data_IF_009080692152
#
_entry.id   IF_009080692152
#
_cell.length_a   1.000
_cell.length_b   1.000
_cell.length_c   1.000
_cell.angle_alpha   90.00
_cell.angle_beta   90.00
_cell.angle_gamma   90.00
#
_symmetry.space_group_name_H-M   'P 1'
#
loop_
_entity.id
_entity.type
_entity.pdbx_description
1 polymer ?
#
# COMPACT_ATOMS: atom_id res chain seq x y z
N UNK A 1 -21.79 -13.65 3.60
CA UNK A 1 -23.20 -14.28 3.92
C UNK A 1 -24.06 -14.52 2.44
N UNK A 2 -23.59 -14.04 1.30
CA UNK A 2 -23.97 -14.29 -0.42
C UNK A 2 -23.91 -15.68 -0.79
N UNK A 3 -23.01 -15.85 -0.40
CA UNK A 3 -22.82 -17.62 -1.04
C UNK A 3 -23.46 -18.84 -0.75
N UNK A 4 -24.04 -18.64 0.47
CA UNK A 4 -24.54 -19.53 1.43
C UNK A 4 -26.07 -19.54 0.85
N UNK A 5 -26.30 -18.22 0.46
CA UNK A 5 -28.02 -17.91 -0.53
C UNK A 5 -27.84 -18.88 -1.74
N UNK A 6 -26.47 -18.29 -2.56
CA UNK A 6 -26.66 -18.79 -3.80
C UNK A 6 -26.45 -20.19 -3.63
N UNK A 7 -25.88 -21.36 -3.24
CA UNK A 7 -26.10 -22.42 -3.12
C UNK A 7 -27.67 -22.72 -2.58
N UNK A 8 -27.91 -22.44 -2.09
CA UNK A 8 -29.48 -22.83 -1.09
C UNK A 8 -30.38 -22.73 -2.20
N UNK A 9 -30.14 -21.90 -3.03
CA UNK A 9 -31.11 -21.20 -4.14
C UNK A 9 -30.99 -22.19 -5.25
N UNK A 10 -29.58 -22.39 -5.74
CA UNK A 10 -29.53 -23.62 -6.63
C UNK A 10 -29.47 -24.71 -6.09
N UNK A 11 -29.75 -25.52 -4.84
CA UNK A 11 -30.11 -26.81 -4.59
C UNK A 11 -31.42 -27.14 -4.62
N UNK A 12 -32.44 -26.21 -4.59
CA UNK A 12 -33.87 -25.69 -4.53
C UNK A 12 -34.32 -26.01 -5.99
N UNK A 13 -33.33 -25.39 -6.60
CA UNK A 13 -33.70 -25.50 -8.19
C UNK A 13 -33.39 -26.47 -8.75
N UNK A 14 -32.47 -27.11 -8.35
CA UNK A 14 -31.89 -28.54 -8.83
C UNK A 14 -33.32 -29.41 -8.03
N UNK A 15 -33.72 -29.28 -6.67
CA UNK A 15 -34.34 -30.67 -6.11
C UNK A 15 -35.95 -30.21 -7.09
N UNK A 16 -36.41 -29.22 -7.32
CA UNK A 16 -37.25 -28.79 -8.25
C UNK A 16 -37.66 -30.17 -9.67
N UNK A 17 -36.49 -29.18 -10.24
CA UNK A 17 -36.30 -29.82 -11.75
C UNK A 17 -36.43 -31.47 -11.66
N UNK A 18 -35.89 -32.19 -10.31
CA UNK A 18 -36.08 -33.65 -10.20
C UNK A 18 -37.29 -33.72 -10.00
N UNK A 19 -38.00 -33.28 -9.38
CA UNK A 19 -39.47 -33.95 -8.59
C UNK A 19 -40.50 -33.64 -9.90
N UNK A 20 -40.04 -32.15 -11.26
CA UNK A 20 -41.08 -31.99 -12.44
C UNK A 20 -40.84 -33.35 -13.23
N UNK A 21 -39.36 -34.17 -13.03
CA UNK A 21 -38.89 -34.96 -14.17
C UNK A 21 -40.04 -35.94 -13.55
N UNK A 22 -39.72 -36.49 -11.95
CA UNK A 22 -40.27 -37.48 -11.22
C UNK A 22 -41.82 -37.38 -11.82
N UNK A 23 -42.30 -36.55 -11.14
CA UNK A 23 -44.08 -36.52 -11.95
C UNK A 23 -43.98 -36.49 -12.87
N UNK A 24 -43.58 -35.99 -14.02
CA UNK A 24 -43.91 -36.41 -15.67
C UNK A 24 -43.82 -37.81 -16.12
N UNK A 25 -42.80 -38.32 -14.85
CA UNK A 25 -42.25 -39.89 -15.62
C UNK A 25 -43.27 -40.71 -14.92
N UNK A 26 -44.16 -40.31 -14.13
CA UNK A 26 -45.10 -40.75 -12.88
C UNK A 26 -46.50 -40.87 -13.70
N UNK A 27 -47.20 -39.92 -14.43
CA UNK A 27 -48.32 -39.22 -15.60
C UNK A 27 -48.06 -39.98 -16.34
N UNK A 28 -46.82 -40.02 -17.56
CA UNK A 28 -46.81 -40.56 -18.54
C UNK A 28 -46.83 -42.07 -18.40
N UNK A 29 -48.10 -42.35 -19.00
CA UNK A 29 -47.92 -43.94 -19.05
C UNK A 29 -46.36 -45.00 -20.33
N UNK A 30 -46.04 -46.27 -19.86
CA UNK A 30 -44.51 -46.71 -20.12
C UNK A 30 -44.65 -46.98 -21.76
N UNK A 31 -44.57 -45.54 -22.66
CA UNK A 31 -44.52 -45.56 -23.88
C UNK A 31 -43.33 -45.20 -24.29
N UNK A 32 -42.70 -46.09 -25.26
CA UNK A 32 -41.33 -45.68 -26.20
C UNK A 32 -40.94 -43.83 -26.44
N UNK A 33 -42.21 -43.31 -26.28
CA UNK A 33 -41.48 -41.80 -25.97
C UNK A 33 -41.47 -41.32 -24.61
N UNK A 34 -41.60 -42.01 -23.68
CA UNK A 34 -41.23 -41.73 -22.16
C UNK A 34 -39.48 -41.65 -22.22
N UNK A 35 -39.00 -42.64 -22.80
CA UNK A 35 -37.59 -43.47 -22.32
C UNK A 35 -36.51 -42.15 -23.18
N UNK A 36 -37.11 -42.09 -24.69
CA UNK A 36 -36.42 -41.04 -25.35
C UNK A 36 -36.33 -39.51 -24.27
N UNK A 37 -37.53 -39.04 -23.96
CA UNK A 37 -37.30 -37.92 -23.22
C UNK A 37 -36.06 -37.97 -21.92
N UNK A 38 -36.71 -38.99 -21.21
CA UNK A 38 -35.47 -38.78 -19.98
C UNK A 38 -34.34 -39.00 -20.42
N UNK A 39 -34.05 -39.83 -21.32
CA UNK A 39 -32.24 -40.17 -21.80
C UNK A 39 -31.83 -38.68 -22.58
N UNK A 40 -32.79 -37.78 -22.89
CA UNK A 40 -32.38 -36.32 -22.75
C UNK A 40 -32.21 -35.47 -21.68
N UNK A 41 -33.13 -35.41 -20.96
CA UNK A 41 -33.29 -34.55 -19.55
C UNK A 41 -31.76 -35.08 -18.47
N UNK A 42 -31.59 -36.63 -18.64
CA UNK A 42 -30.42 -37.12 -18.02
C UNK A 42 -28.76 -36.58 -18.60
N UNK A 43 -29.01 -36.68 -20.54
CA UNK A 43 -28.18 -36.01 -20.68
C UNK A 43 -27.70 -34.54 -20.73
N UNK A 44 -28.73 -34.09 -20.63
CA UNK A 44 -28.32 -32.26 -19.93
C UNK A 44 -28.35 -32.50 -18.86
N UNK A 45 -28.38 -33.07 -17.61
CA UNK A 45 -28.35 -32.82 -16.18
C UNK A 45 -26.61 -33.47 -15.73
N UNK A 46 -25.87 -34.37 -16.53
CA UNK A 46 -24.43 -34.94 -16.70
C UNK A 46 -24.12 -33.98 -17.19
N UNK A 47 -24.39 -33.07 -18.21
CA UNK A 47 -23.23 -31.78 -19.25
C UNK A 47 -23.48 -30.75 -18.33
N UNK A 48 -24.40 -30.61 -17.63
CA UNK A 48 -24.73 -29.41 -16.51
C UNK A 48 -23.63 -29.95 -15.77
N UNK A 49 -23.42 -30.79 -14.83
CA UNK A 49 -22.66 -31.14 -13.43
C UNK A 49 -21.38 -31.01 -14.37
N UNK A 50 -20.90 -31.73 -15.35
CA UNK A 50 -19.71 -31.94 -15.59
C UNK A 50 -19.16 -30.41 -15.84
N UNK A 51 -19.98 -29.67 -16.79
CA UNK A 51 -19.23 -27.93 -16.75
C UNK A 51 -19.26 -27.62 -14.94
N UNK A 52 -20.29 -27.81 -14.43
CA UNK A 52 -19.70 -27.04 -13.21
C UNK A 52 -18.34 -27.78 -12.44
N UNK A 53 -18.21 -29.01 -12.80
CA UNK A 53 -16.75 -30.02 -11.54
C UNK A 53 -15.76 -28.96 -12.73
N UNK A 54 -16.00 -28.90 -13.69
CA UNK A 54 -14.91 -28.26 -14.73
C UNK A 54 -14.45 -27.10 -14.01
N UNK A 55 -15.42 -26.23 -13.87
CA UNK A 55 -15.56 -24.84 -13.84
C UNK A 55 -14.79 -24.63 -12.23
N UNK A 56 -15.32 -25.32 -11.28
CA UNK A 56 -14.98 -25.49 -9.91
C UNK A 56 -13.33 -25.87 -10.05
N UNK A 57 -13.18 -26.89 -10.80
CA UNK A 57 -11.83 -27.57 -10.60
C UNK A 57 -11.43 -25.91 -11.12
N UNK A 58 -11.14 -25.50 -12.45
CA UNK A 58 -10.27 -24.25 -12.61
C UNK A 58 -10.36 -23.26 -12.27
N UNK A 59 -11.44 -22.92 -11.40
CA UNK A 59 -11.40 -21.42 -10.27
C UNK A 59 -10.88 -22.25 -9.01
N UNK A 60 -10.69 -23.28 -8.69
CA UNK A 60 -9.88 -23.68 -7.46
C UNK A 60 -8.76 -23.74 -7.85
N UNK A 61 -7.94 -24.19 -8.49
CA UNK A 61 -6.60 -23.93 -9.23
C UNK A 61 -6.01 -22.67 -9.18
N UNK A 62 -6.87 -21.68 -9.93
CA UNK A 62 -6.18 -20.55 -10.20
C UNK A 62 -6.30 -19.78 -8.59
N UNK A 63 -7.13 -20.22 -7.77
CA UNK A 63 -7.02 -19.32 -6.08
C UNK A 63 -5.89 -20.02 -5.20
N UNK A 64 -4.89 -20.84 -5.60
CA UNK A 64 -3.86 -21.63 -4.94
C UNK A 64 -3.09 -20.60 -5.93
N UNK A 65 -2.68 -20.64 -6.89
CA UNK A 65 -1.58 -19.86 -7.53
C UNK A 65 -1.74 -18.26 -7.10
N UNK A 66 -3.02 -17.85 -6.74
CA UNK A 66 -2.40 -16.81 -6.11
C UNK A 66 -2.25 -16.27 -4.81
N UNK A 67 -2.83 -17.40 -4.01
CA UNK A 67 -2.85 -17.51 -2.63
C UNK A 67 -1.17 -17.48 -2.25
N UNK A 68 -0.39 -18.46 -3.69
CA UNK A 68 1.18 -18.56 -3.31
C UNK A 68 1.91 -17.20 -3.62
N UNK A 69 1.56 -16.82 -4.81
CA UNK A 69 2.06 -15.85 -5.72
C UNK A 69 2.22 -14.34 -4.33
N UNK A 70 0.82 -14.32 -4.16
CA UNK A 70 0.34 -13.44 -3.07
C UNK A 70 1.53 -13.27 -1.48
N UNK A 71 1.77 -14.89 -1.32
CA UNK A 71 2.53 -15.21 -0.06
C UNK A 71 3.94 -14.68 -0.28
N UNK A 72 4.65 -15.43 -1.68
CA UNK A 72 5.83 -15.39 -2.27
C UNK A 72 5.75 -13.73 -2.66
N UNK A 73 5.16 -13.00 -2.99
CA UNK A 73 5.63 -11.86 -3.20
C UNK A 73 5.31 -10.48 -1.72
N UNK A 74 4.31 -11.54 -0.37
CA UNK A 74 4.79 -10.59 0.94
C UNK A 74 6.17 -10.84 1.71
N UNK A 75 6.58 -12.28 1.05
CA UNK A 75 8.42 -12.31 1.93
C UNK A 75 9.13 -11.76 1.15
N UNK A 76 9.32 -11.91 -0.09
CA UNK A 76 10.10 -10.70 -0.96
C UNK A 76 9.67 -8.87 -0.46
N UNK A 77 8.42 -8.82 -0.01
CA UNK A 77 8.71 -7.50 0.48
C UNK A 77 8.97 -7.19 1.72
N UNK A 78 9.06 -8.28 2.36
CA UNK A 78 9.57 -8.21 3.87
C UNK A 78 11.15 -8.18 3.41
N UNK A 79 11.98 -9.17 2.93
CA UNK A 79 13.46 -8.99 2.64
C UNK A 79 13.98 -8.19 2.44
N UNK A 80 13.22 -7.39 1.25
CA UNK A 80 13.46 -6.13 0.77
C UNK A 80 13.09 -4.62 1.70
N UNK A 81 12.22 -4.60 2.98
CA UNK A 81 12.24 -3.82 3.67
C UNK A 81 13.17 -4.14 4.61
N UNK A 82 13.80 -4.80 4.84
CA UNK A 82 14.98 -5.59 6.27
C UNK A 82 16.25 -4.68 5.38
N UNK A 83 16.11 -5.02 3.93
CA UNK A 83 17.51 -4.44 3.77
C UNK A 83 17.71 -3.19 3.34
N UNK A 84 16.19 -3.08 2.82
CA UNK A 84 16.57 -0.95 2.93
C UNK A 84 17.04 -0.58 4.30
N UNK A 85 16.13 -0.84 5.32
CA UNK A 85 16.01 -0.53 6.81
C UNK A 85 17.77 -0.37 7.16
N UNK A 86 18.40 -1.95 6.59
CA UNK A 86 19.91 -1.93 7.68
C UNK A 86 20.52 -1.14 6.35
N UNK A 87 20.42 -1.00 5.06
CA UNK A 87 21.35 -0.16 3.83
C UNK A 87 20.62 1.37 4.27
N UNK A 88 19.99 1.92 5.35
CA UNK A 88 20.21 3.40 5.87
C UNK A 88 19.47 4.29 5.03
N UNK A 89 18.12 3.24 3.70
CA UNK A 89 17.89 3.87 2.65
C UNK A 89 16.38 4.50 3.03
N UNK A 90 15.83 5.43 2.64
CA UNK A 90 14.74 6.00 3.37
C UNK A 90 13.32 5.00 2.66
N UNK A 91 11.64 4.79 3.71
CA UNK A 91 10.94 3.74 3.37
C UNK A 91 9.73 5.07 2.83
N UNK A 92 9.37 4.56 1.61
CA UNK A 92 7.89 4.90 1.27
C UNK A 92 6.27 4.62 1.79
N UNK A 93 6.15 5.27 3.21
CA UNK A 93 5.06 5.23 3.16
C UNK A 93 3.98 5.33 2.61
N UNK A 94 2.42 5.25 2.72
CA UNK A 94 1.17 5.25 2.58
C UNK A 94 0.58 6.59 3.25
N UNK A 95 -0.61 7.74 2.95
CA UNK A 95 -0.86 8.90 3.90
C UNK A 95 -1.48 8.31 4.68
N UNK A 96 -2.05 7.15 4.85
CA UNK A 96 -2.89 6.42 5.60
C UNK A 96 -2.46 5.75 6.52
N UNK A 97 -1.27 5.77 6.71
CA UNK A 97 -0.48 5.11 7.24
C UNK A 97 0.61 5.94 8.17
N UNK A 98 0.53 6.93 8.01
CA UNK A 98 1.00 9.00 8.19
C UNK A 98 -0.34 9.17 9.58
N UNK A 99 -1.43 9.24 8.47
CA UNK A 99 -2.50 10.12 9.32
C UNK A 99 -2.73 8.85 10.34
N UNK A 100 -2.63 7.28 10.69
CA UNK A 100 -3.03 6.60 11.47
C UNK A 100 -2.19 7.44 12.78
N UNK A 101 -0.80 7.30 12.53
CA UNK A 101 0.39 7.37 13.12
C UNK A 101 0.42 8.69 13.85
N UNK A 102 -0.05 10.13 13.40
CA UNK A 102 -0.64 10.71 13.40
C UNK A 102 -1.77 11.56 14.24
N UNK A 103 -2.56 10.43 14.32
CA UNK A 103 -3.93 10.59 14.78
C UNK A 103 -5.12 11.40 13.96
N UNK A 104 -4.31 11.53 13.11
CA UNK A 104 -4.51 12.83 11.91
C UNK A 104 -4.38 14.39 11.69
N UNK A 105 -3.00 14.29 12.11
CA UNK A 105 -2.38 15.25 12.02
C UNK A 105 -2.41 16.31 13.06
N UNK A 106 -2.85 15.37 14.62
CA UNK A 106 -3.56 16.23 15.21
C UNK A 106 -2.54 17.11 16.30
N UNK A 107 -1.57 16.52 16.64
CA UNK A 107 -0.53 17.43 17.60
C UNK A 107 0.58 17.94 16.52
N UNK A 108 0.96 19.33 15.99
CA UNK A 108 1.46 19.83 15.69
C UNK A 108 2.35 20.49 16.40
N UNK A 109 3.62 20.07 16.82
CA UNK A 109 4.78 20.63 17.34
C UNK A 109 5.97 21.17 16.71
N UNK A 110 5.94 21.79 15.66
CA UNK A 110 6.44 23.59 14.88
C UNK A 110 6.00 23.33 13.64
N UNK A 111 6.08 24.92 13.47
CA UNK A 111 5.54 25.33 12.10
C UNK A 111 6.77 26.39 11.29
N UNK A 112 7.47 26.17 9.98
CA UNK A 112 8.23 26.92 9.93
C UNK A 112 7.69 27.60 8.14
N UNK A 113 8.83 27.91 7.44
CA UNK A 113 8.91 28.14 6.00
C UNK A 113 9.09 27.09 5.30
N UNK A 114 9.27 25.88 5.56
CA UNK A 114 8.97 24.74 4.79
C UNK A 114 8.21 23.81 4.75
N UNK A 115 7.08 23.99 6.00
CA UNK A 115 5.71 23.27 5.98
C UNK A 115 5.78 23.19 7.42
N UNK A 116 5.05 22.40 7.86
CA UNK A 116 4.78 21.90 9.13
C UNK A 116 4.64 20.79 9.73
N UNK A 117 5.12 20.60 11.30
CA UNK A 117 5.62 19.25 11.54
C UNK A 117 4.63 18.48 12.77
N UNK A 118 4.52 17.47 12.68
CA UNK A 118 3.58 16.68 13.43
C UNK A 118 4.43 15.71 14.47
N UNK A 119 3.64 15.74 15.44
CA UNK A 119 4.20 14.12 16.08
C UNK A 119 3.37 12.77 15.86
N UNK A 120 3.81 12.12 15.90
CA UNK A 120 3.51 10.74 15.87
C UNK A 120 3.72 9.64 16.17
N UNK A 121 3.43 8.44 16.50
CA UNK A 121 3.61 6.95 16.47
C UNK A 121 3.14 5.54 15.59
N UNK A 122 4.42 5.05 15.30
CA UNK A 122 4.40 4.57 14.19
C UNK A 122 3.66 2.91 14.61
N UNK A 123 2.94 2.41 13.58
CA UNK A 123 2.57 0.80 13.94
C UNK A 123 3.66 -0.30 14.48
N UNK A 124 4.89 0.15 14.63
CA UNK A 124 6.23 -0.28 15.14
C UNK A 124 6.42 0.19 16.65
N UNK A 125 6.01 1.05 17.03
CA UNK A 125 6.30 1.65 18.19
C UNK A 125 7.19 3.28 18.54
N UNK A 126 7.54 3.29 16.82
CA UNK A 126 8.80 4.27 16.53
C UNK A 126 8.21 5.41 16.90
N UNK A 127 8.56 6.37 17.56
CA UNK A 127 8.16 7.70 17.64
C UNK A 127 9.10 8.87 16.84
N UNK A 128 8.02 9.44 16.16
CA UNK A 128 8.20 10.04 14.52
C UNK A 128 8.17 11.28 14.96
N UNK A 129 8.14 12.45 13.95
CA UNK A 129 8.13 13.66 13.36
C UNK A 129 8.02 13.55 12.20
N UNK A 130 6.76 13.77 11.84
CA UNK A 130 6.04 14.20 10.42
C UNK A 130 6.16 14.99 9.94
N UNK A 131 6.84 15.85 8.95
CA UNK A 131 7.07 17.13 8.15
C UNK A 131 6.07 16.94 6.98
N UNK A 132 5.05 17.96 7.01
CA UNK A 132 4.68 17.80 5.68
C UNK A 132 4.87 19.08 5.06
N UNK A 133 5.68 19.06 3.70
CA UNK A 133 6.18 20.19 2.91
C UNK A 133 4.98 21.20 2.47
N UNK A 134 4.93 22.10 2.49
CA UNK A 134 3.50 23.19 1.82
C UNK A 134 4.56 24.12 0.40
N UNK A 135 3.58 23.57 -0.54
CA UNK A 135 3.50 25.00 -2.20
C UNK A 135 4.18 23.62 -2.91
N UNK A 136 3.33 23.88 -4.27
CA UNK A 136 3.57 23.04 -4.94
C UNK A 136 4.95 22.83 -5.91
N UNK A 137 5.62 24.32 -6.41
CA UNK A 137 6.40 23.80 -7.16
C UNK A 137 8.03 23.79 -6.22
N UNK A 138 7.75 24.70 -5.35
CA UNK A 138 8.91 24.99 -4.19
C UNK A 138 8.73 23.68 -3.36
N UNK A 139 7.93 22.94 -3.03
CA UNK A 139 8.18 21.50 -2.38
C UNK A 139 8.26 20.25 -2.85
N UNK A 140 8.56 20.42 -4.78
CA UNK A 140 8.76 18.93 -5.12
C UNK A 140 10.54 18.89 -5.27
N UNK A 141 10.78 20.31 -5.25
CA UNK A 141 12.57 20.64 -5.30
C UNK A 141 13.20 20.09 -3.95
N UNK A 142 12.16 20.70 -3.03
CA UNK A 142 12.44 20.73 -1.61
C UNK A 142 12.44 19.26 -1.25
N UNK A 143 11.61 18.54 -1.51
CA UNK A 143 10.96 17.24 -0.97
C UNK A 143 12.41 16.18 -1.67
N UNK A 144 12.46 16.50 -3.09
CA UNK A 144 13.56 15.69 -3.66
C UNK A 144 15.51 15.96 -3.36
N UNK A 145 15.50 17.96 -3.34
CA UNK A 145 16.58 17.83 -2.38
C UNK A 145 16.70 16.99 -1.04
N UNK A 146 16.02 16.67 -0.10
CA UNK A 146 15.78 16.21 1.33
C UNK A 146 15.76 14.89 0.59
N UNK A 147 15.49 14.34 0.00
CA UNK A 147 15.36 12.85 0.06
C UNK A 147 16.73 12.46 -0.56
N UNK A 148 17.40 13.21 -2.20
CA UNK A 148 18.88 12.71 -1.75
C UNK A 148 19.71 13.53 -1.21
N UNK A 149 19.81 13.86 -0.20
CA UNK A 149 20.38 14.46 0.73
C UNK A 149 20.94 13.09 2.00
N UNK A 150 19.53 12.43 2.08
CA UNK A 150 19.61 11.27 2.20
C UNK A 150 19.85 9.81 1.91
N UNK A 151 19.88 10.11 0.60
CA UNK A 151 20.76 8.91 0.00
C UNK A 151 22.16 9.32 -0.57
N UNK A 152 22.54 10.76 -0.04
CA UNK A 152 24.34 10.72 0.24
C UNK A 152 24.95 10.87 1.09
N UNK A 153 24.11 11.16 2.30
CA UNK A 153 24.72 11.13 3.72
C UNK A 153 25.10 9.82 4.55
N UNK A 154 26.04 9.30 4.80
CA UNK A 154 26.60 8.23 5.86
C UNK A 154 27.42 8.92 7.12
N UNK A 155 26.53 10.71 7.78
CA UNK A 155 27.15 10.83 8.72
C UNK A 155 26.01 10.99 10.02
N UNK A 156 27.10 10.93 11.57
CA UNK A 156 26.39 10.45 12.50
C UNK A 156 25.81 11.18 13.13
N UNK A 157 25.54 13.19 12.64
CA UNK A 157 25.19 13.90 13.10
C UNK A 157 23.42 14.93 12.56
N UNK A 158 23.43 13.72 11.35
CA UNK A 158 22.02 14.22 10.60
C UNK A 158 20.78 13.35 11.42
N UNK A 159 19.64 14.23 11.83
CA UNK A 159 18.17 13.19 12.19
C UNK A 159 17.74 12.24 11.66
N UNK A 160 17.94 10.81 12.06
CA UNK A 160 17.26 10.21 11.08
C UNK A 160 15.98 9.73 10.28
N UNK A 161 16.09 10.17 8.82
CA UNK A 161 14.92 10.08 8.83
C UNK A 161 14.36 8.83 8.05
N UNK A 162 13.35 8.19 8.62
CA UNK A 162 12.85 6.61 8.20
C UNK A 162 12.38 6.64 7.02
N UNK A 163 11.51 7.70 6.63
CA UNK A 163 10.80 7.77 5.17
C UNK A 163 10.24 8.97 4.47
N UNK A 164 9.60 8.63 3.81
CA UNK A 164 8.86 9.77 3.29
C UNK A 164 7.17 9.21 2.63
N UNK A 165 6.41 10.20 2.08
CA UNK A 165 5.30 9.97 1.24
C UNK A 165 5.30 10.99 0.56
N UNK A 166 4.38 10.70 -0.75
CA UNK A 166 4.31 11.15 -1.93
C UNK A 166 2.57 11.03 -2.73
N UNK A 167 1.42 11.79 -2.68
CA UNK A 167 0.80 11.23 -2.74
C UNK A 167 -0.26 12.94 -2.93
N UNK A 168 -0.97 12.69 -4.02
CA UNK A 168 -2.05 14.18 -5.31
C UNK A 168 -1.01 15.41 -4.56
N UNK A 169 -0.02 15.63 -4.92
CA UNK A 169 0.93 16.93 -4.13
C UNK A 169 1.03 16.85 -2.81
N UNK A 170 0.47 15.82 -2.09
CA UNK A 170 0.62 16.12 -0.66
C UNK A 170 2.19 15.36 -0.44
N UNK A 171 3.44 16.26 0.29
CA UNK A 171 4.61 15.42 0.54
C UNK A 171 5.07 15.65 1.68
N UNK A 172 5.37 14.45 2.33
CA UNK A 172 5.82 14.46 3.97
C UNK A 172 6.82 13.78 3.60
N UNK A 173 8.08 13.86 4.80
CA UNK A 173 9.06 13.48 5.17
C UNK A 173 8.93 12.84 7.19
N UNK A 174 9.31 11.60 6.84
CA UNK A 174 9.81 11.26 8.26
C UNK A 174 10.50 11.05 8.84
N UNK A 175 10.91 11.57 10.11
CA UNK A 175 12.19 11.46 10.93
C UNK A 175 11.70 10.88 12.24
N UNK A 176 13.25 10.34 12.87
CA UNK A 176 12.68 10.08 14.47
C UNK A 176 12.79 11.28 15.35
N UNK A 177 11.66 11.07 16.16
CA UNK A 177 11.72 12.00 17.13
C UNK A 177 12.40 11.80 18.08
N UNK A 178 13.19 12.89 18.61
CA UNK A 178 13.58 12.86 19.70
C UNK A 178 13.48 13.57 20.79
N UNK A 179 12.84 12.69 22.15
CA UNK A 179 12.47 13.12 23.03
C UNK A 179 13.67 13.86 23.74
N UNK A 180 13.82 15.12 24.22
CA UNK A 180 14.37 15.99 25.20
C UNK A 180 14.42 15.27 26.52
N UNK A 181 15.85 14.93 26.79
CA UNK A 181 16.37 14.19 27.58
C UNK A 181 16.77 15.30 28.98
N UNK A 182 16.15 15.62 29.46
CA UNK A 182 16.43 16.55 31.00
C UNK A 182 16.97 17.45 30.60
N UNK A 183 16.74 18.82 30.68
CA UNK A 183 16.77 20.28 31.29
C UNK A 183 16.10 21.22 31.34
N UNK A 184 15.46 21.28 32.60
CA UNK A 184 14.61 22.95 32.51
C UNK A 184 15.62 23.80 32.14
N UNK A 185 14.97 24.50 31.59
CA UNK A 185 15.58 26.03 31.34
C UNK A 185 15.12 26.31 29.96
N UNK A 186 14.19 27.29 29.69
CA UNK A 186 13.66 27.84 28.68
C UNK A 186 14.84 27.72 27.30
N UNK A 187 14.10 26.37 26.39
CA UNK A 187 15.27 26.73 24.92
C UNK A 187 14.63 27.48 24.24
N UNK A 188 15.39 28.31 23.64
CA UNK A 188 14.90 29.29 22.65
C UNK A 188 14.71 28.36 21.27
N UNK A 189 13.75 29.12 20.16
CA UNK A 189 13.07 28.76 19.50
C UNK A 189 14.16 27.57 18.15
N UNK A 190 15.30 28.26 18.45
CA UNK A 190 16.77 27.04 17.84
C UNK A 190 16.08 26.02 18.48
N UNK A 191 15.76 25.18 18.71
CA UNK A 191 16.10 23.92 19.01
C UNK A 191 15.08 23.17 18.20
N UNK A 192 13.48 23.76 18.14
CA UNK A 192 12.91 23.48 16.84
C UNK A 192 12.90 23.94 15.56
N UNK A 193 13.82 25.18 15.67
CA UNK A 193 14.33 25.47 14.30
C UNK A 193 15.46 24.38 13.65
N UNK A 194 15.93 23.78 14.68
CA UNK A 194 17.06 22.36 14.34
C UNK A 194 16.07 21.58 14.12
N UNK A 195 14.62 21.19 14.05
CA UNK A 195 14.09 20.13 14.09
C UNK A 195 13.26 20.40 12.11
N UNK A 196 12.81 22.01 12.14
CA UNK A 196 12.68 22.34 10.93
C UNK A 196 13.82 22.63 9.92
N UNK A 197 14.89 22.86 10.02
CA UNK A 197 16.51 22.87 9.41
C UNK A 197 16.67 22.08 9.23
N UNK A 198 16.42 20.68 9.09
CA UNK A 198 16.65 19.11 8.99
C UNK A 198 16.94 19.11 7.35
N UNK A 199 16.42 20.07 6.51
CA UNK A 199 16.90 20.09 5.05
C UNK A 199 18.35 20.11 5.12
N UNK A 200 19.07 19.67 4.20
CA UNK A 200 20.33 19.95 3.60
C UNK A 200 20.42 21.49 3.57
N UNK A 201 21.24 22.34 4.00
CA UNK A 201 21.31 23.28 3.43
C UNK A 201 22.47 23.23 2.12
N UNK A 202 21.42 23.57 1.10
CA UNK A 202 22.24 23.32 -0.26
C UNK A 202 23.02 24.67 -0.33
N UNK A 203 24.56 24.77 -0.25
CA UNK A 203 25.01 25.60 -0.44
C UNK A 203 24.79 26.30 -1.94
N UNK A 204 24.01 27.90 -1.79
CA UNK A 204 23.73 28.53 -3.30
C UNK A 204 25.00 28.99 -3.79
N UNK A 205 24.89 28.05 -4.83
CA UNK A 205 25.90 28.88 -6.23
C UNK A 205 27.32 28.10 -5.80
N UNK A 206 27.90 27.12 -6.22
CA UNK A 206 29.40 27.39 -7.10
C UNK A 206 28.74 28.07 -8.45
N UNK A 207 29.30 29.26 -8.02
CA UNK A 207 29.01 29.84 -9.84
C UNK A 207 31.06 29.59 -10.40
N UNK A 208 30.03 28.33 -11.35
CA UNK A 208 31.51 28.38 -12.35
C UNK A 208 32.22 29.87 -12.54
N UNK A 209 33.16 29.92 -12.13
CA UNK A 209 34.24 30.87 -13.10
C UNK A 209 34.13 30.87 -13.98
N UNK A 210 33.79 31.62 -14.99
CA UNK A 210 34.19 31.60 -16.48
C UNK A 210 35.45 31.34 -16.54
N UNK A 211 36.10 30.36 -17.40
CA UNK A 211 37.54 30.43 -17.83
C UNK A 211 37.59 31.35 -19.00
N UNK A 212 39.20 31.81 -19.10
CA UNK A 212 39.60 32.85 -20.22
C UNK A 212 39.09 32.61 -21.27
N UNK A 213 38.51 33.04 -21.90
CA UNK A 213 38.53 33.53 -23.65
C UNK A 213 40.34 33.13 -24.18
N UNK A 214 40.32 31.88 -25.03
CA UNK A 214 41.31 31.65 -25.50
C UNK A 214 41.42 32.45 -27.05
N UNK A 215 41.98 33.04 -27.13
CA UNK A 215 43.00 33.82 -28.56
C UNK A 215 43.53 32.46 -29.43
N UNK A 216 43.35 32.19 -30.48
CA UNK A 216 44.27 31.55 -31.55
C UNK A 216 44.08 32.51 -32.57
N UNK A 217 45.04 32.03 -33.51
CA UNK A 217 45.90 32.95 -34.05
C UNK A 217 45.43 33.47 -35.50
#
# INVERSE_FOLDING_TARGET
MEDKKANIIATISILALIIVIITARVTLKLSKTFYLIAGVDISLILAVICFLVIRRRYNRERKILVSKYVSEGRELRIEYSFLRKVAGVPTKFKLEDLEEATDGFRIQIGKGGSGSVFKGVLKDGSQVAVKRIEGEEKGEREFRSEVAAIASVQHKNLVRLYGYSSVNRQRFLVYAYIPNSSRRVDLPEQEIQRMLDVGPKVPSRCRCSESPSLSSP
#
